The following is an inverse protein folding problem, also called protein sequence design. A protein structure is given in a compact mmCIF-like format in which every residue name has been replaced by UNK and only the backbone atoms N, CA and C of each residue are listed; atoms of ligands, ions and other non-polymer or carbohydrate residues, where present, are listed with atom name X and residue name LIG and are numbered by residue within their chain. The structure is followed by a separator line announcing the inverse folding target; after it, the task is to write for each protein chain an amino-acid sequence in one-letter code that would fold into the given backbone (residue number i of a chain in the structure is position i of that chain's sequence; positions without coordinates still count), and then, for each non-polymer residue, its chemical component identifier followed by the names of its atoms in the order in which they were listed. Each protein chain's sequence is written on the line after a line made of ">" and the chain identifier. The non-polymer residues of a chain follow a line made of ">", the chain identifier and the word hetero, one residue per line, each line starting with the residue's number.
data_IF_745972677006
#
_entry.id   IF_745972677006
#
_cell.length_a   1.000
_cell.length_b   1.000
_cell.length_c   1.000
_cell.angle_alpha   90.00
_cell.angle_beta   90.00
_cell.angle_gamma   90.00
#
_symmetry.space_group_name_H-M   'P 1'
#
loop_
_entity.id
_entity.type
_entity.pdbx_description
1 polymer ?
#
# COMPACT_ATOMS: atom_id res chain seq x y z
N UNK A 1 -15.49 -14.69 0.53
CA UNK A 1 -15.76 -15.40 -0.72
C UNK A 1 -14.55 -16.24 -1.39
N UNK A 2 -14.34 -17.42 -1.37
CA UNK A 2 -13.00 -18.08 -1.75
C UNK A 2 -12.10 -17.52 -2.81
N UNK A 3 -12.83 -16.92 -3.86
CA UNK A 3 -12.53 -15.65 -4.77
C UNK A 3 -11.51 -14.92 -4.88
N UNK A 4 -12.22 -14.03 -3.70
CA UNK A 4 -11.54 -13.16 -3.20
C UNK A 4 -10.46 -13.30 -2.37
N UNK A 5 -10.35 -14.19 -1.36
CA UNK A 5 -9.47 -14.73 -0.51
C UNK A 5 -8.03 -15.40 -1.82
N UNK A 6 -8.67 -16.02 -3.05
CA UNK A 6 -7.72 -16.39 -3.48
C UNK A 6 -6.74 -15.05 -4.44
N UNK A 7 -7.56 -14.07 -5.01
CA UNK A 7 -7.17 -12.69 -5.64
C UNK A 7 -6.42 -12.37 -4.34
N UNK A 8 -6.47 -12.31 -3.36
CA UNK A 8 -5.67 -11.36 -2.20
C UNK A 8 -4.60 -12.07 -2.25
N UNK A 9 -4.48 -14.04 -1.84
CA UNK A 9 -2.67 -14.11 -1.78
C UNK A 9 -2.39 -14.39 -2.90
N UNK A 10 -2.90 -14.22 -4.48
CA UNK A 10 -2.21 -14.25 -5.30
C UNK A 10 -1.08 -12.81 -5.60
N UNK A 11 -2.01 -11.85 -4.70
CA UNK A 11 -1.75 -10.55 -4.86
C UNK A 11 -0.43 -10.29 -3.54
N UNK A 12 -0.91 -10.77 -2.76
CA UNK A 12 0.16 -11.05 -1.03
C UNK A 12 1.68 -11.99 -2.10
N UNK A 13 1.30 -13.22 -2.41
CA UNK A 13 2.61 -13.95 -3.03
C UNK A 13 3.52 -13.32 -4.21
N UNK A 14 2.51 -12.05 -5.15
CA UNK A 14 3.11 -11.32 -6.30
C UNK A 14 4.09 -10.56 -5.83
N UNK A 15 3.65 -9.83 -4.43
CA UNK A 15 4.30 -9.03 -3.77
C UNK A 15 5.48 -8.96 -2.94
N UNK A 16 5.37 -10.07 -2.64
CA UNK A 16 6.85 -10.53 -1.80
C UNK A 16 7.61 -11.29 -2.49
N UNK A 17 7.19 -12.03 -3.47
CA UNK A 17 7.99 -12.43 -4.63
C UNK A 17 8.80 -11.59 -5.68
N UNK A 18 8.30 -10.10 -6.05
CA UNK A 18 9.11 -9.10 -6.28
C UNK A 18 9.87 -8.03 -5.27
N UNK A 19 9.46 -8.46 -3.97
CA UNK A 19 10.46 -7.75 -3.32
C UNK A 19 11.43 -7.99 -2.93
N UNK A 20 12.12 -7.38 -1.77
CA UNK A 20 13.62 -8.40 -0.79
C UNK A 20 12.83 -8.90 -0.04
N UNK A 21 11.35 -9.46 0.26
CA UNK A 21 11.08 -10.33 1.15
C UNK A 21 11.42 -11.63 1.32
N UNK A 22 12.12 -12.07 2.54
CA UNK A 22 12.52 -13.94 2.41
C UNK A 22 11.46 -14.69 2.41
N UNK A 23 10.77 -14.74 3.35
CA UNK A 23 9.39 -15.43 4.09
C UNK A 23 8.27 -14.68 3.74
N UNK A 24 7.35 -15.01 2.99
CA UNK A 24 5.77 -14.92 3.30
C UNK A 24 5.16 -15.64 4.80
N UNK A 25 4.60 -14.61 5.53
CA UNK A 25 4.03 -15.22 6.75
C UNK A 25 2.37 -15.37 6.45
N UNK A 26 1.67 -16.42 6.69
CA UNK A 26 0.21 -16.41 6.84
C UNK A 26 -0.24 -16.17 8.23
N UNK A 27 -1.14 -15.34 8.62
CA UNK A 27 -1.36 -15.42 9.90
C UNK A 27 -2.80 -15.72 10.25
N UNK A 28 -3.50 -16.68 10.16
CA UNK A 28 -4.81 -17.47 10.80
C UNK A 28 -5.49 -17.45 11.52
N UNK A 29 -7.11 -17.38 11.79
CA UNK A 29 -7.30 -18.03 12.77
C UNK A 29 -7.47 -19.81 13.04
N UNK A 30 -7.35 -20.25 13.96
CA UNK A 30 -7.12 -21.58 13.66
C UNK A 30 -8.41 -22.16 13.17
N UNK A 31 -8.59 -23.28 12.34
CA UNK A 31 -9.82 -23.81 11.51
C UNK A 31 -10.21 -23.38 10.06
N UNK A 32 -9.78 -21.78 9.85
CA UNK A 32 -10.00 -21.32 8.15
C UNK A 32 -9.45 -22.44 7.31
N UNK A 33 -8.27 -22.61 7.29
CA UNK A 33 -7.38 -23.15 6.51
C UNK A 33 -7.44 -24.87 6.85
N UNK A 34 -8.19 -25.53 7.26
CA UNK A 34 -8.88 -27.15 7.53
C UNK A 34 -9.41 -27.30 6.77
N UNK A 35 -10.37 -26.81 7.39
CA UNK A 35 -11.95 -27.06 6.57
C UNK A 35 -12.47 -26.21 5.16
N UNK A 36 -11.87 -25.41 4.62
CA UNK A 36 -11.48 -24.88 3.25
C UNK A 36 -11.03 -25.48 2.09
N UNK A 37 -9.53 -25.91 2.70
CA UNK A 37 -8.68 -26.54 1.76
C UNK A 37 -8.98 -27.62 1.37
N UNK A 38 -9.46 -28.43 2.01
CA UNK A 38 -9.85 -30.32 0.73
C UNK A 38 -10.49 -29.76 -0.65
N UNK A 39 -10.91 -28.94 -0.95
CA UNK A 39 -11.69 -28.79 -2.30
C UNK A 39 -10.33 -27.31 -3.28
N UNK A 40 -9.38 -26.54 -2.48
CA UNK A 40 -8.52 -25.74 -3.37
C UNK A 40 -7.30 -25.97 -2.86
N UNK A 41 -7.06 -27.23 -2.50
CA UNK A 41 -5.64 -27.34 -1.49
C UNK A 41 -4.63 -27.38 -3.00
N UNK A 42 -4.86 -27.61 -3.91
CA UNK A 42 -3.99 -27.69 -5.39
C UNK A 42 -3.82 -26.33 -5.71
N UNK A 43 -4.38 -25.42 -5.78
CA UNK A 43 -4.74 -24.62 -6.44
C UNK A 43 -4.19 -23.24 -4.84
N UNK A 44 -4.12 -23.41 -4.22
CA UNK A 44 -3.35 -23.04 -2.62
C UNK A 44 -2.00 -23.19 -3.13
N UNK A 45 -1.74 -24.26 -3.11
CA UNK A 45 -0.22 -24.89 -3.03
C UNK A 45 0.45 -24.26 -4.87
N UNK A 46 -0.31 -24.30 -5.35
CA UNK A 46 0.08 -23.69 -7.24
C UNK A 46 0.47 -22.67 -6.69
N UNK A 47 -0.03 -21.35 -6.27
CA UNK A 47 -0.01 -20.30 -5.94
C UNK A 47 1.40 -19.98 -5.08
N UNK A 48 1.32 -21.10 -4.02
CA UNK A 48 2.85 -20.85 -3.20
C UNK A 48 3.98 -21.44 -3.16
N UNK A 49 3.91 -22.39 -4.85
CA UNK A 49 5.11 -23.83 -5.06
C UNK A 49 6.62 -23.20 -4.97
N UNK A 50 6.64 -21.32 -5.44
CA UNK A 50 7.86 -21.23 -5.65
C UNK A 50 8.34 -20.33 -4.21
N UNK A 51 7.45 -19.93 -3.30
CA UNK A 51 7.80 -19.02 -2.32
C UNK A 51 7.82 -19.98 -1.18
N UNK A 52 8.57 -19.40 -0.08
CA UNK A 52 8.94 -19.53 1.05
C UNK A 52 8.04 -19.08 1.95
N UNK A 53 7.24 -19.89 2.68
CA UNK A 53 5.89 -19.41 4.04
C UNK A 53 6.08 -20.10 4.75
N UNK A 54 5.34 -19.61 5.72
CA UNK A 54 4.64 -20.53 6.94
C UNK A 54 3.76 -19.56 7.63
N UNK A 55 2.87 -20.61 8.34
CA UNK A 55 1.89 -20.19 8.48
C UNK A 55 1.90 -19.98 10.53
N UNK A 56 1.27 -19.33 10.49
CA UNK A 56 1.19 -18.41 12.35
C UNK A 56 -0.50 -18.53 12.65
N UNK A 57 -0.66 -19.39 13.65
CA UNK A 57 -2.24 -19.15 14.12
C UNK A 57 -2.17 -18.36 15.03
N UNK A 58 -3.53 -17.92 14.99
CA UNK A 58 -4.04 -16.70 16.22
C UNK A 58 -5.22 -17.10 16.75
N UNK A 59 -5.41 -17.03 18.12
CA UNK A 59 -7.04 -17.42 18.54
C UNK A 59 -8.27 -16.59 17.96
N UNK A 60 -7.50 -15.01 17.84
CA UNK A 60 -8.41 -13.90 17.55
C UNK A 60 -8.02 -13.16 16.45
N UNK A 61 -8.70 -13.09 15.30
CA UNK A 61 -8.01 -11.74 14.66
C UNK A 61 -7.79 -10.79 15.04
N UNK A 62 -6.93 -10.38 15.91
CA UNK A 62 -6.68 -9.02 16.49
C UNK A 62 -5.46 -8.62 16.33
N UNK A 63 -5.37 -7.07 15.99
CA UNK A 63 -3.88 -6.58 15.62
C UNK A 63 -3.14 -6.41 17.30
N UNK A 64 -3.97 -7.45 18.36
CA UNK A 64 -3.13 -7.10 19.83
C UNK A 64 -2.51 -8.33 20.11
N UNK A 65 -3.05 -9.57 18.79
CA UNK A 65 -2.26 -10.80 18.82
C UNK A 65 -1.14 -10.96 18.03
N UNK A 66 -1.61 -10.14 17.07
CA UNK A 66 -0.68 -9.69 15.85
C UNK A 66 0.73 -9.12 16.57
N UNK A 67 0.52 -8.10 17.39
CA UNK A 67 1.67 -7.22 17.93
C UNK A 67 1.85 -7.80 19.02
N UNK A 68 1.50 -9.09 19.82
CA UNK A 68 2.58 -9.51 20.40
C UNK A 68 3.16 -11.00 19.60
N UNK A 69 3.22 -11.13 18.48
CA UNK A 69 4.29 -11.63 17.53
C UNK A 69 5.61 -11.15 17.08
N UNK A 70 4.97 -9.57 16.77
CA UNK A 70 5.73 -8.88 16.22
C UNK A 70 7.37 -9.49 16.30
N UNK A 71 7.74 -9.23 17.98
CA UNK A 71 9.43 -9.71 17.97
C UNK A 71 9.78 -11.14 17.66
N UNK A 72 8.64 -12.13 17.26
CA UNK A 72 9.07 -13.50 16.96
C UNK A 72 9.10 -13.30 15.14
N UNK A 73 8.36 -12.53 14.59
CA UNK A 73 8.05 -12.65 13.08
C UNK A 73 9.15 -11.68 12.38
N UNK A 74 9.93 -10.96 12.60
CA UNK A 74 10.12 -9.78 12.03
C UNK A 74 9.45 -9.02 10.47
N UNK A 75 8.11 -8.62 10.83
CA UNK A 75 7.57 -8.21 10.10
C UNK A 75 8.09 -7.32 8.91
N UNK A 76 8.47 -7.38 8.03
CA UNK A 76 8.86 -6.01 6.81
C UNK A 76 7.81 -5.54 6.24
N UNK A 77 6.67 -6.14 6.22
CA UNK A 77 5.49 -5.64 5.57
C UNK A 77 4.29 -6.40 5.88
N UNK A 78 3.17 -5.83 6.45
CA UNK A 78 1.69 -6.34 7.09
C UNK A 78 0.28 -6.26 5.59
N UNK A 79 0.07 -7.28 5.31
CA UNK A 79 -0.44 -7.61 3.99
C UNK A 79 -1.82 -8.04 4.72
N UNK A 80 -2.81 -7.03 4.73
CA UNK A 80 -4.37 -6.83 5.09
C UNK A 80 -5.44 -7.08 3.92
N UNK A 81 -6.00 -8.28 3.50
CA UNK A 81 -6.86 -8.31 2.45
C UNK A 81 -8.04 -6.98 3.34
N UNK A 82 -8.42 -6.41 2.19
CA UNK A 82 -9.69 -5.56 2.30
C UNK A 82 -10.55 -6.02 1.44
N UNK A 83 -11.83 -5.62 1.70
CA UNK A 83 -13.08 -5.33 0.59
C UNK A 83 -13.73 -4.34 1.10
N UNK A 84 -14.20 -3.96 -0.44
CA UNK A 84 -14.96 -2.50 -0.43
C UNK A 84 -15.76 -1.69 0.86
N UNK A 85 -16.22 -2.88 1.55
CA UNK A 85 -17.47 -3.13 2.35
C UNK A 85 -16.46 -2.95 4.30
N UNK A 86 -15.07 -2.60 4.24
CA UNK A 86 -14.64 -2.86 5.32
C UNK A 86 -14.76 -1.50 5.70
N UNK A 87 -15.05 -1.50 7.20
CA UNK A 87 -15.33 -0.07 8.23
C UNK A 87 -14.25 0.78 8.18
N UNK A 88 -14.18 1.83 7.94
CA UNK A 88 -12.95 2.77 7.79
C UNK A 88 -13.09 2.62 9.48
N UNK A 89 -13.57 2.60 10.22
CA UNK A 89 -12.89 1.82 12.02
C UNK A 89 -11.53 0.82 11.65
N UNK A 90 -11.95 0.09 11.13
CA UNK A 90 -10.84 -1.11 10.74
C UNK A 90 -9.52 -0.63 10.29
N UNK A 91 -9.66 -0.10 8.87
CA UNK A 91 -8.77 1.03 7.98
C UNK A 91 -7.86 1.62 9.15
N UNK A 92 -8.26 2.35 10.31
CA UNK A 92 -7.78 2.76 11.04
C UNK A 92 -7.20 2.57 11.97
N UNK A 93 -7.48 1.69 12.13
CA UNK A 93 -6.96 0.75 13.23
C UNK A 93 -5.66 0.20 13.03
N UNK A 94 -5.73 -0.45 11.56
CA UNK A 94 -4.20 -0.63 10.90
C UNK A 94 -3.62 0.14 10.43
N UNK A 95 -3.90 1.69 10.17
CA UNK A 95 -3.13 2.42 10.45
C UNK A 95 -2.60 3.47 11.64
N UNK A 96 -3.42 3.44 12.15
CA UNK A 96 -2.88 3.49 14.04
C UNK A 96 -1.68 2.13 14.19
N UNK A 97 -1.63 0.99 14.10
CA UNK A 97 -0.62 -0.09 14.15
C UNK A 97 0.49 0.33 14.04
N UNK A 98 0.38 0.01 12.05
CA UNK A 98 1.79 0.64 11.34
C UNK A 98 2.54 1.97 11.67
N UNK A 99 1.90 3.30 11.97
CA UNK A 99 2.50 4.40 12.45
C UNK A 99 3.07 3.81 14.23
N UNK A 100 2.69 2.81 14.58
CA UNK A 100 3.11 2.39 16.29
C UNK A 100 4.14 2.04 16.16
N UNK A 101 4.39 1.01 15.00
CA UNK A 101 5.34 -0.29 15.14
C UNK A 101 6.44 0.01 13.79
N UNK A 102 5.88 0.78 12.86
CA UNK A 102 6.70 1.61 11.56
C UNK A 102 7.17 0.33 11.01
N UNK A 103 5.80 -0.34 10.82
CA UNK A 103 5.44 -1.55 9.82
C UNK A 103 4.48 -0.78 8.74
N UNK A 104 5.40 -0.60 7.12
CA UNK A 104 4.35 -0.40 6.27
C UNK A 104 2.97 -1.61 6.25
N UNK A 105 1.65 -1.22 5.55
CA UNK A 105 0.70 -1.69 5.74
C UNK A 105 0.02 -1.88 4.15
N UNK A 106 -0.28 -3.12 3.55
CA UNK A 106 -0.68 -3.46 2.41
C UNK A 106 -1.84 -3.69 2.40
N UNK A 107 -2.69 -3.00 2.26
CA UNK A 107 -4.18 -3.51 1.98
C UNK A 107 -4.10 -3.89 0.27
N UNK A 108 -4.82 -5.24 0.41
CA UNK A 108 -4.78 -6.19 -0.97
C UNK A 108 -5.99 -5.90 -1.11
N UNK A 109 -6.57 -5.56 -2.39
CA UNK A 109 -7.90 -5.71 -3.41
C UNK A 109 -7.86 -6.40 -4.62
N UNK A 110 -6.79 -7.26 -4.39
CA UNK A 110 -6.51 -8.48 -5.69
C UNK A 110 -6.11 -8.01 -6.70
N UNK A 111 -5.90 -7.21 -7.29
CA UNK A 111 -5.28 -6.29 -8.22
C UNK A 111 -4.33 -6.25 -8.62
N UNK A 112 -3.24 -7.72 -8.41
CA UNK A 112 -2.50 -8.06 -9.45
C UNK A 112 -2.72 -8.67 -10.98
N UNK A 113 -1.65 -8.37 -11.80
CA UNK A 113 -0.38 -8.26 -11.46
C UNK A 113 -0.49 -6.52 -11.61
N UNK A 114 0.93 -5.37 -10.78
CA UNK A 114 0.85 -4.39 -10.45
C UNK A 114 1.61 -4.13 -11.81
N UNK A 115 1.21 -3.43 -12.67
CA UNK A 115 1.51 -2.37 -13.56
C UNK A 115 1.52 -1.09 -13.47
N UNK A 116 0.75 -0.79 -13.24
CA UNK A 116 0.85 0.49 -12.79
C UNK A 116 0.70 1.29 -11.54
N UNK A 117 1.43 2.12 -11.00
CA UNK A 117 1.84 2.66 -9.33
C UNK A 117 1.32 3.78 -9.60
N UNK A 118 0.10 4.61 -8.68
CA UNK A 118 -0.11 5.43 -8.23
C UNK A 118 0.33 6.41 -6.97
N UNK A 119 1.09 7.37 -6.49
CA UNK A 119 1.28 7.79 -5.21
C UNK A 119 1.00 9.26 -5.50
N UNK A 120 0.34 9.76 -4.36
CA UNK A 120 0.03 10.84 -3.45
C UNK A 120 1.57 11.45 -3.43
N UNK A 121 2.53 12.47 -4.64
CA UNK A 121 3.88 13.05 -4.43
C UNK A 121 3.79 14.05 -3.78
N UNK A 122 5.05 14.33 -2.80
CA UNK A 122 4.44 15.33 -1.91
C UNK A 122 6.59 15.68 -1.26
N UNK A 123 6.70 16.49 -1.34
CA UNK A 123 8.01 17.84 -0.92
C UNK A 123 9.35 16.57 -0.65
N UNK A 124 8.92 15.53 0.07
CA UNK A 124 10.05 14.35 0.82
C UNK A 124 10.50 13.64 -0.32
N UNK A 125 12.11 13.47 -0.59
CA UNK A 125 12.49 12.67 -1.36
C UNK A 125 14.02 11.40 -0.36
N UNK A 126 13.71 11.85 0.59
CA UNK A 126 14.39 10.95 1.59
C UNK A 126 14.36 9.53 1.06
N UNK A 127 15.42 8.79 1.27
CA UNK A 127 15.22 7.10 0.92
C UNK A 127 14.18 6.56 1.69
N UNK A 128 13.60 6.84 2.90
CA UNK A 128 12.22 5.86 3.26
C UNK A 128 11.54 7.00 3.29
N UNK A 129 11.07 8.11 2.00
CA UNK A 129 9.72 8.45 1.62
C UNK A 129 8.89 7.99 0.89
N UNK A 130 7.80 8.19 0.55
CA UNK A 130 6.80 7.72 0.06
C UNK A 130 7.12 7.33 -1.36
N UNK A 131 7.65 8.59 -1.83
CA UNK A 131 8.29 9.54 -3.45
C UNK A 131 9.20 8.22 -3.65
N UNK A 132 10.43 8.06 -2.65
CA UNK A 132 11.67 7.17 -3.02
C UNK A 132 11.37 5.50 -3.09
N UNK A 133 10.07 4.92 -1.74
CA UNK A 133 9.96 3.83 -1.73
C UNK A 133 9.24 3.27 -3.16
N UNK A 134 8.21 4.45 -3.42
CA UNK A 134 7.65 4.12 -5.12
C UNK A 134 8.51 3.64 -6.21
N UNK A 135 9.31 4.51 -6.55
CA UNK A 135 10.06 4.37 -7.42
C UNK A 135 11.43 3.22 -7.42
N UNK A 136 11.63 2.84 -6.07
CA UNK A 136 12.15 1.39 -6.33
C UNK A 136 11.53 0.42 -6.59
N UNK A 137 10.13 0.50 -6.05
CA UNK A 137 9.28 -0.64 -5.66
C UNK A 137 8.53 -0.61 -7.37
N UNK A 138 8.50 0.42 -8.27
CA UNK A 138 8.68 0.66 -9.46
C UNK A 138 9.50 0.29 -10.56
N UNK A 139 10.85 0.13 -10.56
CA UNK A 139 11.84 -0.73 -11.12
C UNK A 139 11.83 -2.20 -10.45
N UNK A 140 11.56 -2.57 -9.42
CA UNK A 140 11.75 -3.35 -8.94
C UNK A 140 10.76 -4.41 -9.75
N UNK A 141 9.59 -4.02 -9.76
CA UNK A 141 8.42 -4.43 -10.55
C UNK A 141 7.98 -4.21 -12.09
N UNK A 142 9.12 -3.60 -11.91
CA UNK A 142 8.78 -2.74 -14.24
C UNK A 142 7.41 -2.57 -14.01
N UNK A 143 6.95 -1.60 -13.38
CA UNK A 143 5.63 -0.59 -13.33
C UNK A 143 5.67 0.49 -13.71
N UNK A 144 5.11 1.13 -14.09
CA UNK A 144 4.68 2.61 -14.50
C UNK A 144 4.02 3.70 -13.30
N UNK A 145 4.91 4.65 -13.31
CA UNK A 145 4.71 5.39 -12.22
C UNK A 145 3.74 6.10 -12.46
N UNK A 146 2.56 6.90 -11.85
CA UNK A 146 1.81 7.95 -11.99
C UNK A 146 1.77 9.16 -10.53
N UNK A 147 2.52 10.03 -10.72
CA UNK A 147 3.12 11.29 -9.71
C UNK A 147 1.93 11.89 -9.75
N UNK A 148 0.84 11.54 -8.41
CA UNK A 148 -0.13 12.99 -8.85
C UNK A 148 0.05 13.88 -7.40
N UNK A 149 0.44 15.15 -8.11
CA UNK A 149 0.46 16.52 -7.46
C UNK A 149 -0.89 16.87 -7.38
N UNK A 150 -1.30 17.58 -6.56
CA UNK A 150 -2.47 17.98 -5.86
C UNK A 150 -2.13 18.94 -5.37
N UNK A 151 -2.25 20.60 -5.91
CA UNK A 151 -2.35 21.61 -5.08
C UNK A 151 -3.34 22.16 -3.97
N UNK A 152 -3.32 23.03 -2.76
CA UNK A 152 -4.46 23.59 -2.40
C UNK A 152 -4.83 24.99 -3.32
N UNK A 153 -6.35 25.36 -3.46
CA UNK A 153 -6.65 26.69 -3.56
C UNK A 153 -5.86 27.68 -3.67
N UNK A 154 -5.36 28.60 -4.49
CA UNK A 154 -4.74 29.87 -3.61
C UNK A 154 -5.27 31.05 -2.83
N UNK A 155 -6.67 30.76 -2.76
CA UNK A 155 -7.20 31.75 -1.56
C UNK A 155 -6.65 30.77 -0.12
N UNK A 156 -6.30 29.23 0.01
CA UNK A 156 -6.24 28.35 1.00
C UNK A 156 -4.70 28.49 1.23
N UNK A 157 -3.56 28.58 0.36
CA UNK A 157 -2.65 28.30 0.76
C UNK A 157 -1.43 29.18 -0.33
N UNK A 158 -0.24 29.81 0.07
CA UNK A 158 -0.06 30.45 -0.79
C UNK A 158 1.64 29.82 -1.36
N UNK A 159 1.24 28.36 -1.67
CA UNK A 159 2.47 27.82 -2.38
C UNK A 159 2.59 28.48 -3.66
N UNK A 160 4.22 28.83 -3.38
CA UNK A 160 4.42 29.11 -5.04
C UNK A 160 4.36 28.58 -6.20
N UNK A 161 4.15 28.83 -6.98
CA UNK A 161 4.38 27.71 -8.25
C UNK A 161 5.84 27.40 -8.69
N UNK A 162 6.86 28.08 -8.53
CA UNK A 162 8.02 27.64 -8.38
C UNK A 162 8.78 26.53 -7.59
N UNK A 163 8.20 26.41 -6.31
CA UNK A 163 8.46 25.14 -5.21
C UNK A 163 7.12 23.82 -6.15
N UNK A 164 6.57 24.16 -6.69
CA UNK A 164 5.80 22.45 -7.18
C UNK A 164 6.39 22.56 -8.55
N UNK A 165 6.69 23.57 -8.86
CA UNK A 165 7.77 23.12 -10.87
C UNK A 165 9.19 22.55 -10.26
N UNK A 166 9.32 22.48 -9.20
CA UNK A 166 10.91 22.01 -8.20
C UNK A 166 10.90 20.48 -8.04
N UNK A 167 9.17 20.76 -7.74
CA UNK A 167 8.87 19.15 -6.81
C UNK A 167 8.73 18.22 -8.31
N UNK A 168 8.33 18.69 -9.16
CA UNK A 168 8.12 17.87 -10.52
C UNK A 168 9.30 17.63 -11.06
N UNK A 169 10.12 18.62 -11.60
CA UNK A 169 11.64 17.71 -11.36
C UNK A 169 11.92 16.88 -10.97
N UNK A 170 12.45 17.04 -9.50
CA UNK A 170 12.71 16.45 -8.46
C UNK A 170 12.16 14.36 -8.83
N UNK A 171 11.14 14.63 -9.28
CA UNK A 171 10.12 13.45 -9.70
C UNK A 171 10.80 12.84 -11.01
N UNK A 172 10.81 13.49 -11.75
CA UNK A 172 11.79 13.29 -13.19
C UNK A 172 13.02 13.14 -13.25
N UNK A 173 14.31 13.55 -12.44
CA UNK A 173 15.08 13.03 -11.89
C UNK A 173 15.00 11.80 -11.29
N UNK A 174 14.23 11.27 -10.36
CA UNK A 174 14.34 10.04 -9.76
C UNK A 174 13.47 9.34 -10.58
N UNK A 175 12.82 9.32 -11.60
CA UNK A 175 12.34 8.33 -12.44
C UNK A 175 13.37 7.92 -13.50
N UNK A 176 13.85 9.12 -13.86
CA UNK A 176 15.35 8.65 -14.61
C UNK A 176 16.84 7.76 -13.91
N UNK A 177 16.62 8.41 -12.92
CA UNK A 177 17.56 7.95 -11.94
C UNK A 177 17.13 6.05 -11.47
N UNK A 178 15.87 5.64 -11.65
CA UNK A 178 15.47 4.39 -11.35
C UNK A 178 14.83 3.91 -12.59
N UNK A 179 15.49 4.49 -13.92
CA UNK A 179 14.46 3.49 -14.91
C UNK A 179 13.33 3.52 -15.34
N UNK A 180 12.43 4.16 -14.83
CA UNK A 180 10.80 4.22 -14.28
C UNK A 180 10.56 5.01 -14.88
N UNK A 181 9.27 4.53 -15.46
CA UNK A 181 8.45 5.29 -16.84
C UNK A 181 7.60 6.13 -15.88
N UNK A 182 7.44 7.66 -15.81
CA UNK A 182 6.55 8.21 -15.03
C UNK A 182 5.57 9.36 -15.99
N UNK A 183 4.57 9.70 -15.14
CA UNK A 183 3.38 10.24 -15.56
C UNK A 183 3.02 11.24 -14.52
N UNK A 184 3.26 12.33 -14.78
CA UNK A 184 2.50 13.46 -13.86
C UNK A 184 1.06 13.91 -13.87
N UNK A 185 0.69 13.48 -12.99
CA UNK A 185 -1.00 14.03 -13.08
C UNK A 185 -1.42 15.19 -12.18
N UNK A 186 -1.20 16.40 -12.66
CA UNK A 186 -1.81 17.85 -11.75
C UNK A 186 -3.31 18.00 -11.24
N UNK A 187 -3.15 18.38 -9.94
CA UNK A 187 -4.66 18.67 -9.89
C UNK A 187 -4.73 19.74 -9.08
N UNK A 188 -5.94 20.82 -8.83
CA UNK A 188 -6.08 21.39 -7.64
C UNK A 188 -7.86 21.19 -6.77
N UNK A 189 -7.66 21.05 -5.56
CA UNK A 189 -8.57 20.72 -5.05
C UNK A 189 -8.11 20.05 -3.43
N UNK A 190 -9.45 19.29 -3.47
CA UNK A 190 -9.04 18.18 -2.28
C UNK A 190 -8.59 17.15 -2.42
N UNK A 191 -7.15 16.55 -1.70
CA UNK A 191 -6.19 15.65 -1.99
C UNK A 191 -6.77 14.22 -1.96
N UNK A 192 -7.36 14.11 -0.85
CA UNK A 192 -8.21 12.63 -0.62
C UNK A 192 -9.54 12.24 -1.79
N UNK A 193 -10.05 12.75 -2.04
CA UNK A 193 -10.71 12.68 -3.32
C UNK A 193 -10.34 13.04 -5.12
N UNK A 194 -9.50 13.68 -4.66
CA UNK A 194 -8.57 13.92 -6.11
C UNK A 194 -7.70 12.61 -6.23
N UNK A 195 -6.96 11.84 -5.30
CA UNK A 195 -6.19 11.07 -5.66
C UNK A 195 -7.01 9.79 -5.96
N UNK A 196 -7.87 9.43 -4.90
CA UNK A 196 -9.09 8.12 -5.09
C UNK A 196 -10.07 8.73 -6.33
N UNK A 197 -10.02 9.56 -7.23
CA UNK A 197 -10.75 9.52 -8.21
C UNK A 197 -10.03 9.22 -9.59
N UNK A 198 -8.45 8.81 -9.11
CA UNK A 198 -7.78 8.60 -10.09
C UNK A 198 -7.34 7.05 -9.87
N UNK A 199 -7.79 6.40 -8.65
CA UNK A 199 -6.86 5.09 -8.68
C UNK A 199 -7.57 4.26 -9.21
N UNK A 200 -8.78 3.83 -9.87
CA UNK A 200 -8.85 3.11 -11.01
C UNK A 200 -7.98 2.99 -12.57
N UNK A 201 -6.79 3.78 -12.21
CA UNK A 201 -5.46 4.00 -13.20
C UNK A 201 -4.53 2.81 -13.18
N UNK A 202 -4.53 2.53 -11.70
CA UNK A 202 -3.75 2.09 -10.83
C UNK A 202 -3.65 0.81 -10.25
N UNK A 203 -2.96 0.08 -10.46
CA UNK A 203 -3.24 -1.21 -9.58
C UNK A 203 -2.56 -1.30 -7.97
N UNK A 204 -1.97 -0.25 -7.87
CA UNK A 204 -1.08 0.13 -6.21
C UNK A 204 -1.21 1.56 -6.41
N UNK A 205 -1.75 1.94 -5.49
CA UNK A 205 -1.65 3.44 -4.82
C UNK A 205 -0.70 3.34 -3.33
N UNK A 206 0.40 4.16 -3.66
CA UNK A 206 1.34 4.29 -2.31
C UNK A 206 1.09 5.69 -1.67
N UNK A 207 0.24 5.58 -0.57
CA UNK A 207 0.42 6.74 0.21
C UNK A 207 1.50 6.75 1.58
N UNK A 208 1.82 7.93 2.01
CA UNK A 208 2.52 7.78 3.18
C UNK A 208 2.03 8.71 4.07
N UNK A 209 2.41 8.82 5.35
CA UNK A 209 2.53 9.45 6.52
C UNK A 209 2.74 10.69 6.21
N UNK A 210 1.95 12.33 6.20
CA UNK A 210 2.23 13.15 5.95
C UNK A 210 2.61 13.94 7.58
N UNK A 211 3.52 14.34 7.83
CA UNK A 211 3.81 14.88 9.39
C UNK A 211 3.15 16.53 8.92
N UNK A 212 2.07 16.90 8.98
CA UNK A 212 1.71 18.46 8.71
C UNK A 212 0.59 18.35 10.35
N UNK A 213 0.81 19.83 10.76
CA UNK A 213 0.01 20.29 11.72
C UNK A 213 -1.57 19.75 11.51
N UNK A 214 -1.66 18.85 12.03
CA UNK A 214 -3.19 19.20 12.16
C UNK A 214 -4.35 17.62 11.91
N UNK A 215 -5.14 17.75 12.15
CA UNK A 215 -6.17 16.34 12.36
C UNK A 215 -6.35 16.50 11.00
N UNK A 216 -6.37 17.03 9.89
CA UNK A 216 -7.10 16.74 8.84
C UNK A 216 -6.59 15.96 7.76
N UNK A 217 -4.99 15.65 7.76
CA UNK A 217 -4.46 14.81 7.37
C UNK A 217 -4.31 12.83 7.34
N UNK A 218 -4.83 13.27 8.93
CA UNK A 218 -5.38 11.40 9.57
C UNK A 218 -6.37 10.63 8.48
N UNK A 219 -7.48 11.84 8.17
CA UNK A 219 -8.50 11.55 7.53
C UNK A 219 -8.13 11.36 5.83
N UNK A 220 -7.25 12.09 5.25
CA UNK A 220 -6.80 11.85 3.96
C UNK A 220 -6.56 10.42 3.82
N UNK A 221 -5.44 9.86 4.37
CA UNK A 221 -5.27 8.77 4.48
C UNK A 221 -5.94 7.79 4.85
N UNK A 222 -6.62 7.47 5.79
CA UNK A 222 -7.88 6.70 6.03
C UNK A 222 -8.79 6.75 4.34
N UNK A 223 -9.25 7.80 4.13
CA UNK A 223 -10.25 8.41 3.33
C UNK A 223 -10.05 7.68 2.14
N UNK A 224 -8.12 7.39 1.87
CA UNK A 224 -7.64 6.85 0.61
C UNK A 224 -7.82 5.32 0.38
N UNK A 225 -7.14 4.91 1.39
CA UNK A 225 -7.01 3.42 2.10
C UNK A 225 -8.43 2.88 1.98
N UNK A 226 -9.56 3.75 2.88
CA UNK A 226 -10.87 3.08 2.60
C UNK A 226 -11.48 2.86 0.78
N UNK A 227 -11.58 3.86 -0.02
CA UNK A 227 -12.28 4.69 -1.13
C UNK A 227 -11.91 3.86 -2.14
N UNK A 228 -9.94 3.81 -2.27
CA UNK A 228 -9.23 3.47 -3.57
C UNK A 228 -9.71 2.27 -3.76
N UNK A 229 -10.35 2.19 -5.63
CA UNK A 229 -10.39 1.05 -6.24
C UNK A 229 -9.01 -0.24 -6.41
N UNK A 230 -8.01 0.53 -6.50
CA UNK A 230 -6.70 -0.21 -6.30
C UNK A 230 -6.22 -0.90 -4.74
N UNK A 231 -5.16 -1.49 -4.95
CA UNK A 231 -4.97 -2.16 -3.71
C UNK A 231 -3.87 -0.66 -3.31
N UNK A 232 -3.32 -0.63 -1.60
CA UNK A 232 -2.90 0.52 -0.89
C UNK A 232 -1.70 0.22 -0.32
N UNK A 233 -0.42 0.48 -0.84
CA UNK A 233 0.43 0.35 0.60
C UNK A 233 0.39 1.74 1.20
N UNK A 234 0.45 1.91 2.37
CA UNK A 234 0.81 2.97 3.26
C UNK A 234 2.08 3.01 3.97
N UNK A 235 2.34 3.92 4.08
CA UNK A 235 4.01 4.06 4.51
C UNK A 235 4.05 4.62 5.80
N UNK A 236 4.45 4.20 6.76
CA UNK A 236 4.46 5.13 8.23
C UNK A 236 5.67 5.75 8.08
N UNK A 237 5.48 6.91 9.41
CA UNK A 237 6.88 8.02 8.59
C UNK A 237 7.71 7.46 10.50
#
# INVERSE_FOLDING_TARGET
>A
NSEDELKNLTEAEFYTRNTKAEELVLISQENIFTDSLESDETTFEAILKDQKFKTVNIEKNSLKEIEAKLDELSIGTLIVPTQKEAKIATIRSYINFSNKHKIPIFFSRGTSPIKNIGFLANSDFSENSPNAITFDLASTLNSKVYAVVISQPKFISHENSESQNSNIQKLQDSALSNEVQLEVLTDEGNEAKLFTSYSDKFDLSVIGYKKSSGWQLKKTTEYISHNSSSSVLYIPN
#
